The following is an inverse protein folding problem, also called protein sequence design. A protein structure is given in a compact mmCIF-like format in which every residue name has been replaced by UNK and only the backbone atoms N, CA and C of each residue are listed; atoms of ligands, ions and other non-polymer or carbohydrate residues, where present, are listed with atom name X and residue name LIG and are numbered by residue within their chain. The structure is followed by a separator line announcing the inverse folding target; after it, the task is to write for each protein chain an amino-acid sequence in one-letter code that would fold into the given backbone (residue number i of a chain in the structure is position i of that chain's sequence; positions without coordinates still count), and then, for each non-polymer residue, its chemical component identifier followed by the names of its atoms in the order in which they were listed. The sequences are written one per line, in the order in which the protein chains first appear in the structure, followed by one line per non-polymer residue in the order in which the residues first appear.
data_IF_030738350991
#
_entry.id   IF_030738350991
#
_cell.length_a   1.000
_cell.length_b   1.000
_cell.length_c   1.000
_cell.angle_alpha   90.00
_cell.angle_beta   90.00
_cell.angle_gamma   90.00
#
_symmetry.space_group_name_H-M   'P 1'
#
loop_
_entity.id
_entity.type
_entity.pdbx_description
1 polymer ?
#
# COMPACT_ATOMS: atom_id res chain seq x y z
N UNK A 1 26.64 6.90 6.61
CA UNK A 1 25.62 7.85 6.40
C UNK A 1 24.95 7.46 5.32
N UNK A 2 23.63 6.73 5.10
CA UNK A 2 22.39 6.55 4.27
C UNK A 2 22.53 8.13 3.45
N UNK A 3 22.98 7.97 2.16
CA UNK A 3 22.02 9.42 1.88
C UNK A 3 21.19 10.08 1.46
N UNK A 4 20.77 10.15 1.62
CA UNK A 4 18.68 10.47 1.82
C UNK A 4 18.85 11.03 0.04
N UNK A 5 18.59 9.77 -0.74
CA UNK A 5 17.92 9.87 -2.12
C UNK A 5 16.31 11.06 -1.99
N UNK A 6 16.80 11.96 -2.03
CA UNK A 6 15.88 13.11 -2.23
C UNK A 6 15.45 12.52 -3.27
N UNK A 7 14.11 12.34 -4.23
CA UNK A 7 13.88 11.83 -5.27
C UNK A 7 13.96 13.07 -5.99
N UNK A 8 14.65 13.90 -6.73
CA UNK A 8 15.15 15.48 -7.31
C UNK A 8 15.12 15.04 -8.75
N UNK A 9 15.18 13.89 -9.07
CA UNK A 9 15.20 14.17 -10.91
C UNK A 9 14.43 13.54 -11.76
N UNK A 10 13.06 13.22 -10.87
CA UNK A 10 11.25 12.68 -11.48
C UNK A 10 11.12 13.91 -10.49
N UNK A 11 9.68 13.95 -11.45
CA UNK A 11 8.38 14.61 -10.96
C UNK A 11 7.78 12.84 -9.85
N UNK A 12 7.49 13.62 -8.62
CA UNK A 12 7.22 12.58 -7.51
C UNK A 12 5.89 13.56 -7.03
N UNK A 13 4.35 12.61 -7.01
CA UNK A 13 3.06 12.79 -6.25
C UNK A 13 3.34 12.54 -5.32
N UNK A 14 2.89 13.13 -3.78
CA UNK A 14 2.68 12.80 -2.57
C UNK A 14 1.38 12.18 -2.83
N UNK A 15 0.66 10.42 -2.37
CA UNK A 15 -0.70 10.32 -2.60
C UNK A 15 -0.81 9.83 -1.28
N UNK A 16 0.20 9.24 -0.22
CA UNK A 16 -0.46 9.24 1.27
C UNK A 16 0.77 9.73 2.30
N UNK A 17 0.41 10.23 3.70
CA UNK A 17 1.41 10.45 4.81
C UNK A 17 0.69 9.92 6.29
N UNK A 18 1.53 9.87 6.78
CA UNK A 18 1.10 9.60 8.17
C UNK A 18 2.53 8.63 9.17
N UNK A 19 1.83 8.07 10.39
CA UNK A 19 2.06 7.95 11.50
C UNK A 19 2.68 6.78 11.52
N UNK A 20 3.55 5.62 11.22
CA UNK A 20 4.19 4.37 11.07
C UNK A 20 3.41 4.33 12.74
N UNK A 21 2.51 3.39 12.62
CA UNK A 21 1.83 2.96 14.05
C UNK A 21 0.43 3.86 14.30
N UNK A 22 0.04 4.87 13.58
CA UNK A 22 -1.24 5.59 13.62
C UNK A 22 -1.88 5.42 11.98
N UNK A 23 -3.06 6.13 11.77
CA UNK A 23 -3.72 6.29 10.53
C UNK A 23 -2.69 6.91 9.69
N UNK A 24 -2.44 6.38 8.46
CA UNK A 24 -2.11 6.75 7.02
C UNK A 24 -3.40 7.48 6.34
N UNK A 25 -3.02 8.78 6.06
CA UNK A 25 -3.95 9.71 5.75
C UNK A 25 -3.30 10.14 3.72
N UNK A 26 -4.35 9.25 2.90
CA UNK A 26 -4.71 9.34 1.20
C UNK A 26 -5.27 10.62 0.97
N UNK A 27 -4.17 11.18 0.00
CA UNK A 27 -4.58 12.15 -0.63
C UNK A 27 -5.45 12.29 -1.75
N UNK A 28 -6.73 13.00 -1.98
CA UNK A 28 -7.82 13.44 -2.84
C UNK A 28 -7.42 12.56 -4.03
N UNK A 29 -8.01 11.77 -4.70
CA UNK A 29 -7.73 11.39 -5.79
C UNK A 29 -7.20 10.01 -5.82
N UNK A 30 -6.57 9.59 -4.73
CA UNK A 30 -5.81 8.18 -4.41
C UNK A 30 -6.31 7.47 -3.50
N UNK A 31 -7.72 7.76 -3.16
CA UNK A 31 -8.39 6.17 -2.15
C UNK A 31 -8.09 5.06 -2.43
N UNK A 32 -8.31 5.01 -3.50
CA UNK A 32 -8.27 3.34 -4.10
C UNK A 32 -7.01 2.65 -4.33
N UNK A 33 -6.06 3.36 -3.93
CA UNK A 33 -4.26 2.97 -3.77
C UNK A 33 -5.17 2.70 -1.66
N UNK A 34 -5.24 3.47 -0.93
CA UNK A 34 -5.81 3.00 0.51
C UNK A 34 -6.78 1.65 0.23
N UNK A 35 -7.82 1.83 -0.52
CA UNK A 35 -8.91 0.79 -0.05
C UNK A 35 -8.00 -0.38 -0.79
N UNK A 36 -7.40 -0.70 -1.83
CA UNK A 36 -6.34 -1.69 -1.82
C UNK A 36 -5.86 -2.42 -0.85
N UNK A 37 -4.87 -1.11 -0.35
CA UNK A 37 -3.53 -1.67 0.82
C UNK A 37 -5.06 -1.93 2.09
N UNK A 38 -5.98 -1.39 2.23
CA UNK A 38 -7.07 -1.84 3.42
C UNK A 38 -7.49 -3.44 3.02
N UNK A 39 -7.74 -3.86 2.30
CA UNK A 39 -8.26 -4.99 1.76
C UNK A 39 -7.29 -6.01 2.05
N UNK A 40 -6.51 -5.67 1.58
CA UNK A 40 -4.85 -6.91 1.04
C UNK A 40 -4.11 -7.19 2.21
N UNK A 41 -4.19 -6.36 3.30
CA UNK A 41 -3.44 -5.69 4.78
C UNK A 41 -4.69 -6.73 5.51
N UNK A 42 -5.77 -7.04 5.29
CA UNK A 42 -7.52 -7.69 5.95
C UNK A 42 -7.58 -8.84 5.58
N UNK A 43 -6.70 -9.58 4.39
CA UNK A 43 -6.70 -10.99 4.00
C UNK A 43 -6.19 -12.19 4.96
N UNK A 44 -6.07 -11.94 5.98
CA UNK A 44 -5.52 -12.63 6.95
C UNK A 44 -7.36 -13.19 7.81
N UNK A 45 -7.96 -12.17 7.57
CA UNK A 45 -9.49 -12.44 8.07
C UNK A 45 -10.11 -13.71 7.21
N UNK A 46 -9.42 -14.12 5.72
CA UNK A 46 -10.24 -15.31 5.17
C UNK A 46 -9.52 -16.66 6.12
N UNK A 47 -8.48 -16.45 6.94
CA UNK A 47 -8.13 -17.56 7.76
C UNK A 47 -6.69 -18.13 6.92
N UNK A 48 -6.29 -19.26 6.90
CA UNK A 48 -4.81 -19.92 6.28
C UNK A 48 -4.26 -19.31 5.37
N UNK A 49 -3.15 -18.49 5.57
CA UNK A 49 -2.30 -17.95 4.10
C UNK A 49 -2.29 -19.11 3.29
N UNK A 50 -2.31 -20.14 3.46
CA UNK A 50 -1.79 -21.36 2.10
C UNK A 50 -3.02 -21.71 1.77
N UNK A 51 -4.52 -21.34 1.87
CA UNK A 51 -5.00 -21.12 1.80
C UNK A 51 -6.12 -20.61 0.75
N UNK A 52 -5.37 -19.21 0.31
CA UNK A 52 -5.57 -18.01 0.16
C UNK A 52 -5.75 -18.42 -1.93
N UNK A 53 -6.43 -18.69 -2.30
CA UNK A 53 -6.39 -18.49 -3.61
C UNK A 53 -6.02 -16.96 -4.35
N UNK A 54 -4.89 -17.04 -4.44
CA UNK A 54 -3.95 -16.24 -5.73
C UNK A 54 -4.30 -15.62 -6.74
N UNK A 55 -4.79 -16.98 -7.40
CA UNK A 55 -5.66 -16.85 -8.98
C UNK A 55 -7.18 -16.14 -9.17
N UNK A 56 -7.45 -16.29 -7.83
CA UNK A 56 -8.96 -15.47 -8.13
C UNK A 56 -8.93 -14.15 -7.09
N UNK A 57 -7.62 -13.88 -6.18
CA UNK A 57 -7.97 -12.25 -5.95
C UNK A 57 -7.36 -11.20 -6.95
N UNK A 58 -5.95 -12.07 -7.62
CA UNK A 58 -5.45 -11.03 -8.63
C UNK A 58 -6.26 -11.56 -10.03
N UNK A 59 -6.82 -12.10 -10.09
CA UNK A 59 -7.62 -12.26 -11.64
C UNK A 59 -6.42 -12.07 -12.84
N UNK A 60 -7.02 -11.27 -13.48
CA UNK A 60 -6.47 -10.51 -14.64
C UNK A 60 -5.37 -9.41 -14.52
N UNK A 61 -5.65 -8.90 -13.04
CA UNK A 61 -4.19 -7.79 -12.67
C UNK A 61 -2.93 -7.80 -12.50
N UNK A 62 -2.77 -8.24 -14.02
CA UNK A 62 -0.86 -8.80 -13.81
C UNK A 62 0.21 -7.44 -13.67
N UNK A 63 -0.10 -6.31 -13.43
CA UNK A 63 0.38 -5.49 -12.27
C UNK A 63 0.43 -5.58 -10.74
N UNK A 64 -0.56 -6.32 -10.65
CA UNK A 64 -0.39 -7.03 -9.04
C UNK A 64 0.30 -8.58 -8.48
N UNK A 65 0.72 -9.28 -9.74
CA UNK A 65 1.14 -10.57 -9.74
C UNK A 65 2.31 -10.51 -8.80
N UNK A 66 2.98 -9.38 -8.57
CA UNK A 66 3.87 -9.92 -7.29
C UNK A 66 3.94 -10.00 -6.06
N UNK A 67 2.52 -9.71 -5.70
CA UNK A 67 2.23 -9.62 -4.18
C UNK A 67 1.89 -10.74 -3.58
N UNK A 68 1.91 -12.37 -4.63
CA UNK A 68 1.20 -13.44 -4.33
C UNK A 68 2.92 -14.11 -3.73
N UNK A 69 4.00 -13.22 -3.55
CA UNK A 69 5.60 -13.57 -3.42
C UNK A 69 5.93 -13.13 -2.14
N UNK A 70 4.93 -12.21 -1.55
CA UNK A 70 5.21 -11.13 -0.46
C UNK A 70 5.09 -11.91 1.12
N UNK A 71 5.34 -11.50 2.01
CA UNK A 71 4.60 -11.73 3.34
C UNK A 71 3.35 -11.47 3.55
N UNK A 72 2.73 -12.72 4.24
CA UNK A 72 1.37 -12.24 4.25
C UNK A 72 1.13 -11.67 5.92
N UNK A 73 -0.24 -10.45 5.69
CA UNK A 73 -0.55 -10.36 4.59
C UNK A 73 0.47 -9.63 3.40
N UNK A 74 -0.08 -9.12 2.67
CA UNK A 74 0.90 -8.42 1.35
C UNK A 74 0.45 -7.06 1.90
N UNK A 75 0.83 -5.53 1.02
CA UNK A 75 0.37 -4.44 1.30
C UNK A 75 0.58 -4.01 2.95
N UNK A 76 0.86 -4.97 3.75
CA UNK A 76 0.48 -4.30 5.42
C UNK A 76 0.70 -3.25 6.12
N UNK A 77 2.12 -2.86 5.27
CA UNK A 77 2.60 -1.54 5.69
C UNK A 77 2.46 -0.67 4.41
N UNK A 78 2.16 0.86 4.77
CA UNK A 78 1.99 1.58 3.36
C UNK A 78 3.45 2.19 2.62
N UNK A 79 4.54 1.07 3.08
CA UNK A 79 6.25 1.14 2.58
C UNK A 79 6.26 -0.17 1.79
N UNK A 80 5.42 -1.01 1.76
CA UNK A 80 5.30 -2.21 1.12
C UNK A 80 4.71 -1.87 -0.19
N UNK A 81 4.33 -0.62 -0.45
CA UNK A 81 3.66 -0.07 -2.13
C UNK A 81 5.46 -0.37 -2.94
N UNK A 82 6.36 0.44 -2.14
CA UNK A 82 7.91 0.39 -2.72
C UNK A 82 8.79 -0.95 -3.81
N UNK A 83 7.60 -1.98 -3.41
CA UNK A 83 8.23 -3.50 -4.17
C UNK A 83 7.18 -3.66 -5.46
N UNK A 84 6.48 -2.42 -5.38
CA UNK A 84 5.50 -2.54 -6.43
C UNK A 84 5.97 -1.76 -8.01
N UNK A 85 6.87 -2.70 -8.44
CA UNK A 85 7.57 -1.57 -9.81
C UNK A 85 8.73 -0.56 -9.62
N UNK A 86 9.32 -0.03 -10.22
CA UNK A 86 10.12 1.24 -9.81
C UNK A 86 8.70 2.30 -9.47
N UNK A 87 7.78 2.30 -9.28
CA UNK A 87 6.61 3.45 -9.94
C UNK A 87 6.11 3.82 -8.11
N UNK A 88 7.08 3.36 -7.10
CA UNK A 88 6.69 4.07 -5.73
C UNK A 88 8.09 4.03 -5.36
N UNK A 89 7.51 5.03 -4.41
CA UNK A 89 8.68 5.45 -3.22
C UNK A 89 7.77 5.81 -2.04
N UNK A 90 8.13 5.32 -1.06
CA UNK A 90 7.88 5.62 0.35
C UNK A 90 9.72 6.12 1.24
N UNK A 91 8.99 7.22 1.48
CA UNK A 91 10.08 8.08 2.86
C UNK A 91 9.71 8.02 4.27
N UNK A 92 10.20 7.09 5.29
CA UNK A 92 10.35 6.98 6.34
C UNK A 92 11.22 8.04 7.10
N UNK A 93 11.11 8.98 7.79
CA UNK A 93 11.07 9.34 8.61
C UNK A 93 11.13 9.02 9.90
N UNK A 94 12.11 8.61 10.95
CA UNK A 94 12.56 8.55 12.25
C UNK A 94 12.40 9.67 13.09
N UNK A 95 11.19 9.41 14.07
CA UNK A 95 11.08 10.43 15.19
C UNK A 95 12.25 10.65 15.96
N UNK A 96 12.60 11.49 16.14
CA UNK A 96 13.47 11.69 17.58
C UNK A 96 13.42 11.57 18.50
N UNK A 97 13.88 10.71 19.26
CA UNK A 97 13.30 9.80 20.65
C UNK A 97 13.94 10.75 21.59
N UNK A 98 12.30 11.02 21.80
CA UNK A 98 11.97 12.09 23.37
C UNK A 98 11.52 11.31 24.87
N UNK A 99 12.27 12.03 25.45
CA UNK A 99 12.75 11.52 27.12
C UNK A 99 11.61 11.13 27.46
N UNK A 100 10.45 11.64 27.22
CA UNK A 100 8.95 11.12 27.47
C UNK A 100 8.31 9.95 26.88
N UNK A 101 7.56 9.20 28.11
CA UNK A 101 7.11 8.21 27.58
C UNK A 101 6.09 8.30 26.74
N UNK A 102 6.00 7.47 25.72
CA UNK A 102 4.97 8.08 24.24
C UNK A 102 5.87 8.58 23.07
N UNK A 103 7.25 8.60 23.16
CA UNK A 103 8.11 9.19 22.01
C UNK A 103 7.83 8.78 20.49
N UNK A 104 8.22 9.55 19.98
CA UNK A 104 8.12 9.86 18.38
C UNK A 104 8.28 8.39 17.81
N UNK A 105 7.06 8.79 16.56
CA UNK A 105 6.23 7.83 15.70
C UNK A 105 6.98 8.28 14.44
N UNK A 106 7.57 6.99 13.99
CA UNK A 106 8.25 7.12 12.40
C UNK A 106 7.08 8.28 11.44
N UNK A 107 7.19 9.15 10.95
CA UNK A 107 6.35 9.28 9.67
C UNK A 107 6.49 8.84 8.51
N UNK A 108 5.63 8.93 7.68
CA UNK A 108 5.73 8.43 6.49
C UNK A 108 5.09 8.86 5.11
N UNK A 109 5.57 8.69 4.32
CA UNK A 109 5.44 9.19 2.92
C UNK A 109 5.41 8.53 2.40
N UNK A 110 4.25 8.36 0.88
CA UNK A 110 4.29 7.81 0.37
C UNK A 110 3.91 8.08 -1.38
N UNK A 111 5.27 8.44 -2.33
CA UNK A 111 4.74 8.84 -3.54
C UNK A 111 5.00 7.69 -4.78
N UNK A 112 4.47 8.61 -5.88
CA UNK A 112 3.69 7.75 -7.18
C UNK A 112 4.93 8.95 -8.08
N UNK A 113 5.14 7.93 -8.99
CA UNK A 113 5.90 8.84 -10.17
C UNK A 113 4.75 9.51 -10.50
N UNK A 114 5.06 10.89 -10.69
CA UNK A 114 3.57 12.01 -11.17
C UNK A 114 3.46 11.57 -12.89
N UNK A 115 4.58 11.15 -13.63
CA UNK A 115 4.33 10.58 -15.32
C UNK A 115 3.08 9.58 -15.41
N UNK A 116 3.10 8.87 -14.37
CA UNK A 116 2.48 7.41 -13.98
C UNK A 116 0.94 7.68 -13.52
N UNK A 117 1.40 8.67 -12.71
CA UNK A 117 -0.31 8.70 -11.54
C UNK A 117 -1.49 8.08 -12.20
N UNK A 118 -2.32 8.84 -13.08
CA UNK A 118 -3.23 8.66 -13.48
C UNK A 118 -3.61 7.40 -14.05
N UNK A 119 -2.52 6.61 -14.29
CA UNK A 119 -2.51 5.05 -15.08
C UNK A 119 -2.68 4.40 -13.72
N UNK A 120 -1.65 4.08 -12.88
CA UNK A 120 -1.64 3.70 -11.44
C UNK A 120 -2.90 3.57 -10.77
N UNK A 121 -3.41 4.72 -10.74
CA UNK A 121 -4.62 5.26 -9.81
C UNK A 121 -5.85 4.20 -10.56
N UNK A 122 -5.82 4.53 -12.29
CA UNK A 122 -6.43 3.61 -12.68
C UNK A 122 -6.39 1.94 -12.90
N UNK A 123 -5.09 1.45 -12.72
CA UNK A 123 -5.19 0.35 -12.09
C UNK A 123 -5.60 0.17 -10.81
N UNK A 124 -5.51 0.99 -10.12
CA UNK A 124 -5.89 0.41 -8.62
C UNK A 124 -7.07 0.64 -8.12
N UNK A 125 -8.08 1.46 -9.12
CA UNK A 125 -9.44 1.22 -9.12
C UNK A 125 -10.55 0.35 -9.97
N UNK A 126 -9.35 0.16 -10.67
CA UNK A 126 -10.13 -1.55 -11.76
C UNK A 126 -9.41 -2.44 -10.71
N UNK A 127 -8.86 -2.72 -9.74
CA UNK A 127 -8.57 -3.66 -9.16
C UNK A 127 -8.96 -3.84 -7.56
N UNK A 128 -9.47 -2.57 -7.63
CA UNK A 128 -10.22 -2.37 -6.03
C UNK A 128 -11.65 -2.51 -6.44
N UNK A 129 -12.06 -2.94 -7.70
CA UNK A 129 -13.47 -3.06 -8.11
C UNK A 129 -13.41 -4.36 -8.33
N UNK A 130 -12.13 -5.56 -8.36
CA UNK A 130 -12.52 -6.61 -8.90
C UNK A 130 -12.40 -7.79 -7.37
N UNK A 131 -11.76 -6.67 -6.63
CA UNK A 131 -11.80 -7.10 -4.87
C UNK A 131 -13.34 -7.02 -4.23
N UNK A 132 -13.82 -6.29 -4.59
CA UNK A 132 -15.48 -5.48 -4.22
C UNK A 132 -16.06 -6.70 -4.54
N UNK A 133 -16.19 -7.60 -6.02
CA UNK A 133 -16.40 -8.38 -6.39
C UNK A 133 -16.41 -9.92 -5.86
N UNK A 134 -15.47 -10.03 -5.07
CA UNK A 134 -15.08 -11.29 -4.81
C UNK A 134 -15.94 -11.89 -3.45
N UNK A 135 -16.59 -12.36 -3.97
CA UNK A 135 -17.85 -13.22 -2.95
C UNK A 135 -16.62 -13.43 -1.19
N UNK A 136 -15.85 -14.24 -1.35
CA UNK A 136 -14.94 -14.60 -0.10
C UNK A 136 -14.72 -13.32 0.75
N UNK A 137 -14.39 -12.75 0.26
CA UNK A 137 -13.94 -11.19 0.64
C UNK A 137 -15.15 -10.60 1.56
N UNK A 138 -16.28 -10.67 0.76
CA UNK A 138 -17.66 -10.06 1.49
C UNK A 138 -18.23 -10.97 2.60
N UNK A 139 -18.11 -12.07 2.13
CA UNK A 139 -18.41 -13.09 3.35
C UNK A 139 -17.05 -12.66 4.66
N UNK A 140 -16.29 -12.51 4.46
CA UNK A 140 -15.67 -12.52 6.03
C UNK A 140 -15.41 -10.92 6.46
N UNK A 141 -16.38 -9.93 5.41
CA UNK A 141 -17.10 -8.64 6.30
C UNK A 141 -15.19 -7.75 5.86
N UNK A 142 -14.79 -8.50 5.09
CA UNK A 142 -13.82 -7.12 4.82
C UNK A 142 -14.23 -6.51 4.01
N UNK A 143 -15.20 -6.46 3.01
CA UNK A 143 -15.66 -5.47 2.46
C UNK A 143 -17.24 -5.48 2.71
#
# INVERSE_FOLDING_TARGET
MKEKNTPSENPWTRVAFGDSGDQVFWESGFESLGSVQWILSNLELLGDPKKIDWDLVIGDHHYFDCIKDWDFPPLYHVADFENLFDDFSADVTSGEESELPGGAFDSIELYIRTDKADHIVKLFQEFESHLCSLEPLQKAGII
#
